data_IF_708606999287
#
_entry.id   IF_708606999287
#
_cell.length_a   1.000
_cell.length_b   1.000
_cell.length_c   1.000
_cell.angle_alpha   90.00
_cell.angle_beta   90.00
_cell.angle_gamma   90.00
#
_symmetry.space_group_name_H-M   'P 1'
#
loop_
_entity.id
_entity.type
_entity.pdbx_description
1 polymer ?
#
# COMPACT_ATOMS: atom_id res chain seq x y z
N UNK A 1 -17.20 -19.62 -8.78
CA UNK A 1 -16.98 -18.01 -8.05
C UNK A 1 -15.31 -17.51 -8.52
N UNK A 2 -14.02 -18.21 -8.58
CA UNK A 2 -12.76 -17.25 -8.90
C UNK A 2 -12.81 -17.04 -10.32
N UNK A 3 -13.90 -17.64 -11.47
CA UNK A 3 -13.99 -17.01 -12.70
C UNK A 3 -14.98 -15.98 -12.53
N UNK A 4 -16.19 -16.02 -11.99
CA UNK A 4 -17.24 -14.80 -11.71
C UNK A 4 -16.69 -13.31 -11.29
N UNK A 5 -15.71 -13.92 -9.80
CA UNK A 5 -14.77 -12.33 -9.56
C UNK A 5 -13.26 -12.13 -10.52
N UNK A 6 -13.16 -12.81 -11.49
CA UNK A 6 -11.82 -12.48 -12.74
C UNK A 6 -11.99 -11.50 -13.87
N UNK A 7 -12.98 -10.76 -13.68
CA UNK A 7 -13.27 -9.95 -14.18
C UNK A 7 -14.66 -8.52 -14.32
N UNK A 8 -13.84 -7.34 -14.38
CA UNK A 8 -14.22 -6.28 -13.95
C UNK A 8 -15.80 -5.85 -13.96
N UNK A 9 -16.17 -6.38 -15.26
CA UNK A 9 -17.35 -6.19 -15.52
C UNK A 9 -18.68 -7.28 -14.74
N UNK A 10 -18.10 -8.71 -14.60
CA UNK A 10 -18.84 -9.35 -13.82
C UNK A 10 -18.93 -8.83 -12.19
N UNK A 11 -17.43 -8.20 -11.02
CA UNK A 11 -17.44 -7.75 -10.25
C UNK A 11 -18.33 -6.79 -10.35
N UNK A 12 -18.75 -5.81 -11.08
CA UNK A 12 -19.43 -4.78 -11.25
C UNK A 12 -20.57 -4.77 -10.97
N UNK A 13 -21.22 -6.03 -11.70
CA UNK A 13 -22.76 -6.53 -11.65
C UNK A 13 -23.29 -7.18 -10.38
N UNK A 14 -22.43 -7.61 -9.78
CA UNK A 14 -22.46 -8.66 -8.59
C UNK A 14 -22.79 -7.76 -7.29
N UNK A 15 -21.82 -6.77 -7.05
CA UNK A 15 -21.64 -5.75 -6.49
C UNK A 15 -23.12 -5.19 -6.50
N UNK A 16 -23.46 -4.62 -7.61
CA UNK A 16 -24.95 -4.32 -7.96
C UNK A 16 -25.87 -4.52 -7.46
N UNK A 17 -25.96 -5.71 -7.77
CA UNK A 17 -27.24 -6.85 -7.54
C UNK A 17 -27.51 -7.17 -5.96
N UNK A 18 -25.94 -7.47 -5.40
CA UNK A 18 -25.58 -7.08 -3.99
C UNK A 18 -26.32 -6.17 -2.82
N UNK A 19 -25.40 -4.68 -3.39
CA UNK A 19 -26.45 -3.69 -2.98
C UNK A 19 -28.17 -3.56 -3.43
N UNK A 20 -28.79 -3.71 -4.16
CA UNK A 20 -30.04 -4.14 -4.26
C UNK A 20 -30.82 -4.89 -3.32
N UNK A 21 -30.40 -6.06 -3.30
CA UNK A 21 -30.85 -7.22 -2.26
C UNK A 21 -30.37 -6.31 -0.51
N UNK A 22 -29.42 -5.74 -0.89
CA UNK A 22 -29.34 -5.38 0.83
C UNK A 22 -30.18 -4.08 0.97
N UNK A 23 -30.45 -3.26 0.00
CA UNK A 23 -30.98 -2.38 0.12
C UNK A 23 -32.92 -3.16 0.29
N UNK A 24 -33.36 -3.81 -0.53
CA UNK A 24 -34.54 -4.76 -0.32
C UNK A 24 -34.80 -5.13 1.15
N UNK A 25 -34.04 -5.59 1.39
CA UNK A 25 -33.98 -6.58 2.62
C UNK A 25 -33.73 -5.35 4.08
N UNK A 26 -33.15 -4.70 4.04
CA UNK A 26 -33.41 -3.11 4.64
C UNK A 26 -34.45 -2.58 5.02
N UNK A 27 -35.13 -2.46 3.42
CA UNK A 27 -36.32 -1.81 3.37
C UNK A 27 -37.77 -2.64 4.39
N UNK A 28 -37.39 -4.05 3.89
CA UNK A 28 -38.29 -5.24 4.41
C UNK A 28 -37.79 -5.44 6.26
N UNK A 29 -36.71 -5.22 6.52
CA UNK A 29 -36.98 -4.76 8.20
C UNK A 29 -36.61 -3.61 8.87
N UNK A 30 -37.27 -2.38 8.21
CA UNK A 30 -37.03 -1.43 8.65
C UNK A 30 -36.16 -0.66 9.29
N UNK A 31 -34.98 -1.09 8.41
CA UNK A 31 -33.69 -0.54 9.02
C UNK A 31 -33.07 0.64 7.62
N UNK A 32 -32.72 1.82 8.69
CA UNK A 32 -31.81 2.67 7.52
C UNK A 32 -30.68 1.88 7.23
N UNK A 33 -30.06 2.23 5.73
CA UNK A 33 -29.50 0.92 5.19
C UNK A 33 -28.78 2.04 4.03
N UNK A 34 -27.24 2.34 4.19
CA UNK A 34 -26.47 3.03 2.61
C UNK A 34 -25.73 1.69 2.39
N UNK A 35 -25.60 1.63 1.04
CA UNK A 35 -24.80 1.04 0.30
C UNK A 35 -24.12 1.55 -0.66
N UNK A 36 -22.79 1.61 -0.88
CA UNK A 36 -22.26 2.00 -1.98
C UNK A 36 -21.07 1.02 -2.56
N UNK A 37 -21.31 1.07 -4.48
CA UNK A 37 -20.45 0.42 -5.00
C UNK A 37 -20.22 0.84 -6.59
N UNK A 38 -19.23 0.57 -7.30
CA UNK A 38 -18.69 1.38 -8.19
C UNK A 38 -19.03 3.03 -7.96
N UNK A 39 -19.35 3.74 -9.16
CA UNK A 39 -19.59 5.12 -8.61
C UNK A 39 -20.90 5.53 -7.63
N UNK A 40 -21.33 4.50 -7.32
CA UNK A 40 -23.00 4.80 -6.82
C UNK A 40 -23.21 4.54 -5.44
N UNK A 41 -23.91 5.43 -4.50
CA UNK A 41 -24.22 5.22 -3.14
C UNK A 41 -25.73 5.53 -3.20
N UNK A 42 -26.38 4.95 -2.23
CA UNK A 42 -28.10 4.66 -2.23
C UNK A 42 -28.10 4.45 -0.66
N UNK A 43 -29.13 5.06 -0.36
CA UNK A 43 -29.96 4.31 1.23
C UNK A 43 -30.97 4.31 0.79
N UNK A 44 -31.89 3.69 1.98
CA UNK A 44 -33.21 3.47 1.95
C UNK A 44 -34.40 4.82 2.43
N UNK A 45 -33.41 5.78 3.48
CA UNK A 45 -33.92 6.58 3.74
C UNK A 45 -33.63 8.32 3.87
N UNK A 46 -32.92 8.37 2.68
CA UNK A 46 -32.42 9.66 2.32
C UNK A 46 -31.19 9.49 1.09
N UNK A 47 -31.58 10.70 0.06
CA UNK A 47 -30.81 10.87 -1.48
C UNK A 47 -29.17 10.34 -1.03
N UNK A 48 -28.69 10.32 -1.36
CA UNK A 48 -27.15 10.03 -1.05
C UNK A 48 -25.95 10.43 -2.38
N UNK A 49 -26.94 11.42 -2.94
CA UNK A 49 -26.20 11.96 -4.26
C UNK A 49 -24.43 12.65 -4.03
N UNK A 50 -24.36 13.09 -2.88
CA UNK A 50 -23.39 14.06 -1.92
C UNK A 50 -22.73 12.93 -1.93
N UNK A 51 -22.65 11.65 -1.49
CA UNK A 51 -21.48 10.87 -1.22
C UNK A 51 -21.24 9.46 -2.89
N UNK A 52 -21.43 9.76 -3.80
CA UNK A 52 -21.19 9.44 -4.91
C UNK A 52 -19.67 9.96 -5.18
N UNK A 53 -18.90 8.92 -5.52
CA UNK A 53 -17.58 8.92 -5.32
C UNK A 53 -16.57 8.20 -6.48
N UNK A 54 -15.85 8.81 -7.71
CA UNK A 54 -15.13 7.80 -8.61
C UNK A 54 -13.86 6.97 -7.92
N UNK A 55 -13.45 7.05 -6.78
CA UNK A 55 -12.79 6.31 -5.80
C UNK A 55 -12.64 4.85 -6.28
N UNK A 56 -11.87 4.19 -6.70
CA UNK A 56 -11.98 2.83 -6.69
C UNK A 56 -11.61 2.40 -5.63
N UNK A 57 -11.36 2.36 -5.00
CA UNK A 57 -10.83 1.68 -3.28
C UNK A 57 -12.11 1.59 -2.05
N UNK A 58 -12.96 0.62 -1.60
CA UNK A 58 -13.48 0.38 -1.04
C UNK A 58 -13.04 1.08 0.42
N UNK A 59 -12.34 0.69 0.91
CA UNK A 59 -11.90 1.37 2.16
C UNK A 59 -11.96 3.08 2.23
N UNK A 60 -11.86 3.48 1.36
CA UNK A 60 -11.89 5.17 1.49
C UNK A 60 -13.26 5.38 1.39
N UNK A 61 -13.83 4.54 0.86
CA UNK A 61 -15.29 4.88 1.03
C UNK A 61 -15.94 4.57 1.81
N UNK A 62 -15.30 3.25 3.00
CA UNK A 62 -15.99 3.09 4.11
C UNK A 62 -15.84 3.45 4.93
N UNK A 63 -14.64 4.26 4.88
CA UNK A 63 -14.41 5.31 6.11
C UNK A 63 -14.67 7.00 5.97
N UNK A 64 -15.05 7.35 4.65
CA UNK A 64 -15.88 8.19 4.05
C UNK A 64 -17.75 8.40 4.54
N UNK A 65 -18.19 7.38 4.34
CA UNK A 65 -19.43 6.93 4.97
C UNK A 65 -19.31 7.30 7.06
N UNK A 66 -18.30 6.85 7.65
CA UNK A 66 -18.13 6.85 9.21
C UNK A 66 -18.50 8.31 9.45
N UNK A 67 -17.11 9.27 8.56
CA UNK A 67 -17.36 10.47 8.41
C UNK A 67 -18.53 11.30 8.29
N UNK A 68 -19.60 10.68 7.27
CA UNK A 68 -20.83 11.51 6.71
C UNK A 68 -21.78 10.95 8.01
N UNK A 69 -21.70 9.80 8.80
CA UNK A 69 -22.55 9.46 9.89
C UNK A 69 -22.35 10.62 10.74
N UNK A 70 -21.08 10.55 11.31
CA UNK A 70 -20.23 11.69 12.48
C UNK A 70 -20.56 13.39 12.45
N UNK A 71 -20.47 13.34 10.77
CA UNK A 71 -21.25 14.99 10.87
C UNK A 71 -22.98 15.01 10.63
N UNK A 72 -24.06 13.27 10.52
CA UNK A 72 -24.80 13.75 10.64
C UNK A 72 -25.44 13.57 12.46
N UNK A 73 -24.42 13.20 13.68
CA UNK A 73 -24.87 13.29 14.74
C UNK A 73 -24.50 12.23 15.19
N UNK A 74 -23.66 11.25 14.36
CA UNK A 74 -23.86 9.62 15.19
C UNK A 74 -22.90 9.62 16.24
N UNK A 75 -23.72 8.76 17.06
CA UNK A 75 -22.79 9.46 18.94
C UNK A 75 -21.75 7.99 19.09
N UNK A 76 -21.75 7.38 18.28
CA UNK A 76 -21.46 5.63 18.22
C UNK A 76 -21.05 5.02 16.67
N UNK A 77 -19.70 4.81 16.60
CA UNK A 77 -19.39 4.21 15.35
C UNK A 77 -18.84 2.59 15.19
N UNK A 78 -19.06 1.54 14.67
CA UNK A 78 -18.12 0.31 14.75
C UNK A 78 -17.71 0.44 12.95
N UNK A 79 -16.64 0.13 12.71
CA UNK A 79 -16.18 -0.40 11.46
C UNK A 79 -15.49 -1.72 11.48
N UNK A 80 -16.46 -2.07 10.31
CA UNK A 80 -15.96 -3.70 10.50
C UNK A 80 -15.31 -4.07 9.11
N UNK A 81 -13.67 -4.39 9.64
CA UNK A 81 -13.21 -4.88 8.43
C UNK A 81 -11.86 -5.76 9.10
N UNK A 82 -11.57 -6.87 8.49
CA UNK A 82 -10.40 -7.39 8.54
C UNK A 82 -8.99 -7.04 7.93
N UNK A 83 -9.42 -5.85 7.20
CA UNK A 83 -7.96 -5.20 6.92
C UNK A 83 -7.24 -3.83 7.23
N UNK A 84 -5.67 -4.39 7.03
CA UNK A 84 -4.93 -3.40 7.97
C UNK A 84 -5.50 -1.80 7.10
N UNK A 85 -5.36 -2.28 6.09
CA UNK A 85 -5.18 -0.81 5.21
C UNK A 85 -6.60 0.32 5.81
N UNK A 86 -8.09 -0.23 5.99
CA UNK A 86 -8.85 0.54 6.90
C UNK A 86 -8.54 0.87 8.00
N UNK A 87 -7.70 -0.03 9.01
CA UNK A 87 -7.57 0.16 10.32
C UNK A 87 -6.20 1.67 10.57
N UNK A 88 -5.58 1.19 9.28
CA UNK A 88 -4.18 2.84 9.60
C UNK A 88 -5.74 4.08 9.33
N UNK A 89 -6.30 3.80 8.15
CA UNK A 89 -6.95 5.31 7.76
C UNK A 89 -7.80 5.62 8.83
N UNK A 90 -8.67 4.81 9.47
CA UNK A 90 -9.45 4.72 10.80
C UNK A 90 -8.64 5.51 11.57
N UNK A 91 -7.32 5.33 12.35
CA UNK A 91 -6.65 6.47 12.47
C UNK A 91 -6.43 7.41 12.66
N UNK A 92 -6.05 7.47 11.36
CA UNK A 92 -5.50 9.16 10.53
C UNK A 92 -7.00 9.45 10.37
N UNK A 93 -7.84 9.41 10.29
CA UNK A 93 -9.06 9.86 10.42
C UNK A 93 -9.98 10.60 11.42
N UNK A 94 -9.70 9.32 12.67
CA UNK A 94 -10.02 9.43 14.17
C UNK A 94 -10.42 11.01 14.55
N UNK A 95 -10.03 12.19 14.53
CA UNK A 95 -10.03 13.53 14.66
C UNK A 95 -11.41 14.08 14.31
N UNK A 96 -11.62 13.31 12.77
CA UNK A 96 -13.27 13.76 12.69
C UNK A 96 -14.21 12.70 12.39
N UNK A 97 -14.00 11.79 13.80
CA UNK A 97 -15.09 10.17 13.85
C UNK A 97 -15.28 10.85 15.21
N UNK A 98 -16.24 10.27 15.27
CA UNK A 98 -16.77 10.15 16.69
C UNK A 98 -16.39 9.61 18.08
N UNK A 99 -16.49 10.10 19.18
CA UNK A 99 -15.36 9.64 20.16
C UNK A 99 -15.55 8.31 20.45
N UNK A 100 -16.47 7.41 20.63
CA UNK A 100 -17.05 6.45 20.31
C UNK A 100 -16.91 5.91 19.30
N UNK A 101 -16.06 6.11 18.12
CA UNK A 101 -15.16 4.88 17.30
C UNK A 101 -14.68 3.39 17.52
N UNK A 102 -15.17 2.38 17.39
CA UNK A 102 -14.39 1.22 17.53
C UNK A 102 -14.20 0.42 16.16
N UNK A 103 -13.08 -0.34 15.99
CA UNK A 103 -12.75 -1.29 14.98
C UNK A 103 -13.20 -2.67 15.31
N UNK A 104 -13.88 -3.56 14.28
CA UNK A 104 -14.19 -4.31 14.55
C UNK A 104 -13.60 -5.69 13.87
N UNK A 105 -12.51 -6.79 14.03
CA UNK A 105 -11.67 -7.32 13.14
C UNK A 105 -11.93 -8.95 13.94
N UNK A 106 -11.30 -9.76 12.98
CA UNK A 106 -11.19 -10.88 13.23
C UNK A 106 -12.25 -12.07 12.86
N UNK A 107 -12.66 -12.94 12.92
CA UNK A 107 -13.78 -14.04 12.68
C UNK A 107 -14.05 -15.13 13.49
N UNK A 108 -15.10 -15.57 13.46
CA UNK A 108 -15.44 -16.35 14.76
C UNK A 108 -15.33 -16.20 16.38
N UNK A 109 -14.60 -16.86 16.94
CA UNK A 109 -14.29 -17.35 18.23
C UNK A 109 -13.14 -16.05 18.67
N UNK A 110 -12.26 -15.81 16.99
CA UNK A 110 -10.97 -14.37 17.64
C UNK A 110 -11.77 -13.10 17.19
N UNK A 111 -12.96 -12.81 16.79
CA UNK A 111 -13.97 -11.64 16.81
C UNK A 111 -13.24 -10.44 17.61
N UNK A 112 -12.59 -9.22 17.48
CA UNK A 112 -12.25 -8.53 18.36
C UNK A 112 -12.81 -7.35 18.20
N UNK A 113 -13.46 -5.87 18.85
CA UNK A 113 -13.46 -5.11 19.13
C UNK A 113 -12.63 -3.91 19.90
N UNK A 114 -12.03 -3.19 19.01
CA UNK A 114 -10.66 -2.22 19.09
C UNK A 114 -11.69 -0.79 19.15
N UNK A 115 -11.06 -0.42 20.24
CA UNK A 115 -11.41 1.28 20.79
C UNK A 115 -10.54 1.95 20.01
N UNK A 116 -10.93 2.86 18.70
CA UNK A 116 -9.76 3.25 18.29
C UNK A 116 -9.20 4.66 19.18
N UNK A 117 -9.99 5.06 19.97
CA UNK A 117 -9.72 6.13 20.85
C UNK A 117 -8.40 6.08 21.89
N UNK A 118 -8.05 4.58 22.52
CA UNK A 118 -6.99 4.53 23.21
C UNK A 118 -5.85 4.63 22.23
N UNK A 119 -5.75 4.17 21.11
CA UNK A 119 -5.07 3.77 20.05
C UNK A 119 -4.49 5.36 19.73
N UNK A 120 -5.52 6.31 19.12
CA UNK A 120 -5.24 7.18 18.63
C UNK A 120 -4.65 8.19 19.91
N UNK A 121 -4.81 8.08 21.47
CA UNK A 121 -4.27 8.88 22.29
C UNK A 121 -2.96 8.27 22.84
N UNK A 122 -2.31 7.49 22.53
CA UNK A 122 -0.95 6.96 22.80
C UNK A 122 0.23 7.66 21.27
N UNK A 123 -0.64 8.09 20.55
CA UNK A 123 0.28 8.17 19.38
C UNK A 123 0.54 9.87 19.61
N UNK A 124 1.20 10.81 18.57
CA UNK A 124 1.69 11.74 18.80
C UNK A 124 1.54 12.03 17.70
N UNK A 125 0.52 13.44 17.12
CA UNK A 125 -0.24 13.85 16.33
C UNK A 125 0.51 13.47 15.09
N UNK A 126 1.88 13.92 15.22
CA UNK A 126 2.88 14.00 13.75
C UNK A 126 2.80 11.85 12.91
N UNK A 127 2.51 11.28 14.82
CA UNK A 127 3.11 10.43 14.26
C UNK A 127 1.69 9.61 13.54
N UNK A 128 0.82 10.55 14.14
CA UNK A 128 -0.84 9.63 13.31
C UNK A 128 -0.76 9.80 12.10
N UNK A 129 -0.07 11.34 11.23
CA UNK A 129 -0.34 11.98 10.20
C UNK A 129 1.10 10.75 9.37
N UNK A 130 1.91 10.24 10.17
CA UNK A 130 2.65 9.30 9.26
C UNK A 130 2.61 8.05 9.29
N UNK A 131 1.11 7.82 9.41
CA UNK A 131 0.84 6.22 9.44
C UNK A 131 0.41 5.89 8.04
N UNK A 132 0.18 6.62 7.46
CA UNK A 132 -0.57 6.00 5.98
C UNK A 132 1.34 5.65 5.22
N UNK A 133 1.70 7.28 5.54
CA UNK A 133 2.78 6.97 4.65
C UNK A 133 4.27 5.71 4.82
N UNK A 134 4.39 5.14 6.37
CA UNK A 134 4.82 4.00 6.97
C UNK A 134 4.09 3.12 6.57
N UNK A 135 2.98 2.79 6.30
CA UNK A 135 2.09 1.40 6.51
C UNK A 135 2.22 1.25 4.65
N UNK A 136 2.18 2.29 3.78
CA UNK A 136 2.53 2.14 2.00
C UNK A 136 3.79 2.02 2.13
N UNK A 137 4.92 2.69 2.89
CA UNK A 137 6.45 2.28 2.39
C UNK A 137 6.73 0.90 2.88
N UNK A 138 5.87 -0.12 3.76
CA UNK A 138 6.62 -1.52 4.63
C UNK A 138 5.60 -2.35 4.04
N UNK A 139 4.98 -2.44 2.82
CA UNK A 139 4.97 -2.87 2.38
C UNK A 139 2.90 -3.05 2.36
N UNK A 140 1.89 -1.88 1.50
CA UNK A 140 0.94 -2.03 1.11
C UNK A 140 0.77 -3.47 0.08
N UNK A 141 -0.56 -3.75 -0.56
CA UNK A 141 -0.82 -4.67 -1.80
C UNK A 141 0.22 -4.12 -2.68
N UNK A 142 0.78 -3.25 -3.18
CA UNK A 142 1.19 -2.90 -4.59
C UNK A 142 2.53 -1.37 -4.41
N UNK A 143 3.02 -1.58 -3.04
CA UNK A 143 4.30 -0.72 -3.02
C UNK A 143 5.68 -1.60 -2.82
N UNK A 144 5.02 -2.80 -2.74
CA UNK A 144 6.01 -4.30 -2.57
C UNK A 144 6.85 -4.16 -1.10
N UNK A 145 7.46 -5.28 -0.59
CA UNK A 145 8.17 -5.86 0.61
C UNK A 145 9.36 -5.29 0.25
N UNK A 146 10.45 -5.19 2.01
CA UNK A 146 11.95 -4.70 1.58
C UNK A 146 12.32 -6.41 2.45
N UNK A 147 13.07 -6.90 1.15
CA UNK A 147 14.08 -8.01 2.30
C UNK A 147 14.04 -8.37 3.24
N UNK A 148 13.30 -9.70 4.34
CA UNK A 148 13.26 -9.85 5.40
C UNK A 148 12.93 -8.85 6.47
N UNK A 149 12.31 -7.78 6.17
CA UNK A 149 11.74 -6.52 6.46
C UNK A 149 10.13 -6.90 6.93
N UNK A 150 9.89 -7.50 7.78
CA UNK A 150 8.13 -7.26 7.70
C UNK A 150 7.61 -5.88 8.73
N UNK A 151 6.39 -5.42 8.64
CA UNK A 151 5.46 -4.75 9.64
C UNK A 151 5.98 -4.23 10.76
N UNK A 152 6.56 -5.31 11.70
CA UNK A 152 7.13 -5.36 12.85
C UNK A 152 8.45 -3.99 13.20
N UNK A 153 9.12 -4.85 12.04
CA UNK A 153 10.79 -4.01 12.17
C UNK A 153 10.70 -2.68 11.68
N UNK A 154 9.55 -1.84 10.59
CA UNK A 154 9.54 -0.68 10.47
C UNK A 154 8.63 -0.34 11.32
N UNK A 155 7.43 -0.79 11.88
CA UNK A 155 6.96 -0.15 13.60
C UNK A 155 8.40 0.07 14.63
N UNK A 156 9.12 -0.71 14.97
CA UNK A 156 10.15 -0.78 15.85
C UNK A 156 11.35 0.42 15.65
N UNK A 157 11.13 0.53 14.04
CA UNK A 157 12.33 1.72 13.75
C UNK A 157 11.44 2.98 14.01
N UNK A 158 10.19 3.22 13.24
CA UNK A 158 9.47 4.36 13.89
C UNK A 158 9.06 4.82 14.89
N UNK A 159 8.98 3.86 16.27
CA UNK A 159 9.17 4.33 17.39
C UNK A 159 10.27 5.12 18.37
N UNK A 160 11.50 4.94 17.36
CA UNK A 160 12.37 5.22 17.92
C UNK A 160 13.01 6.72 16.59
N UNK A 161 11.60 6.91 15.65
CA UNK A 161 12.41 7.89 14.56
C UNK A 161 12.82 9.23 15.15
N UNK A 162 13.34 9.83 14.74
CA UNK A 162 13.44 11.65 14.45
C UNK A 162 11.70 12.24 14.42
N UNK A 163 11.92 13.30 14.83
CA UNK A 163 10.49 14.20 14.15
C UNK A 163 10.53 14.48 12.77
N UNK A 164 11.90 14.49 12.21
CA UNK A 164 12.20 15.06 10.53
C UNK A 164 11.59 13.76 10.03
N UNK A 165 11.86 12.54 10.39
CA UNK A 165 11.52 11.44 9.83
C UNK A 165 10.51 10.72 9.59
N UNK A 166 10.15 11.37 11.15
CA UNK A 166 8.61 10.65 11.32
C UNK A 166 7.48 11.92 10.28
N UNK A 167 8.05 13.27 10.21
CA UNK A 167 7.26 14.44 9.07
C UNK A 167 8.22 13.79 7.83
N UNK A 168 9.01 13.44 7.44
CA UNK A 168 8.88 13.04 5.72
C UNK A 168 7.91 11.72 5.44
N UNK A 169 7.85 11.27 6.52
CA UNK A 169 6.72 9.66 6.15
C UNK A 169 5.46 10.34 6.37
N UNK A 170 5.33 11.25 7.13
CA UNK A 170 3.71 12.36 6.91
C UNK A 170 3.36 13.01 5.78
N UNK A 171 4.24 13.29 5.37
CA UNK A 171 4.37 13.71 3.89
C UNK A 171 4.25 13.20 2.97
N UNK A 172 4.29 11.94 2.48
CA UNK A 172 4.03 10.90 1.50
C UNK A 172 2.44 10.90 1.10
N UNK A 173 2.40 11.24 -0.22
CA UNK A 173 0.73 11.31 -0.45
C UNK A 173 0.58 13.08 -0.49
N UNK A 174 1.24 13.95 0.09
CA UNK A 174 1.37 15.68 -0.71
C UNK A 174 2.47 15.74 -1.13
N UNK A 175 1.68 17.05 -2.37
CA UNK A 175 2.73 17.79 -3.15
C UNK A 175 4.07 18.16 -2.60
N UNK A 176 4.30 18.27 -0.91
CA UNK A 176 5.83 18.56 -0.61
C UNK A 176 5.99 17.22 -0.65
N UNK A 177 6.21 15.97 -1.24
CA UNK A 177 6.84 14.45 -0.86
C UNK A 177 8.41 14.88 -1.64
N UNK A 178 8.42 15.94 -3.16
CA UNK A 178 9.52 15.31 -3.72
C UNK A 178 10.49 16.31 -3.37
N UNK A 179 10.69 16.67 -2.33
CA UNK A 179 12.13 17.46 -1.80
C UNK A 179 13.04 16.22 -1.26
N UNK A 180 14.49 16.76 -1.82
CA UNK A 180 15.31 16.15 -1.45
C UNK A 180 15.77 15.59 -0.19
N UNK A 181 15.40 16.54 1.01
CA UNK A 181 15.30 16.87 2.41
C UNK A 181 14.39 15.06 2.64
N UNK A 182 13.02 14.96 2.00
CA UNK A 182 12.37 14.21 2.52
C UNK A 182 12.85 12.67 2.04
N UNK A 183 13.70 12.45 0.92
CA UNK A 183 13.93 11.57 0.27
C UNK A 183 15.33 11.00 1.60
N UNK A 184 16.11 12.32 2.18
CA UNK A 184 17.13 11.63 2.67
C UNK A 184 17.01 11.10 4.33
N UNK A 185 15.42 11.82 4.66
CA UNK A 185 14.84 11.28 6.02
C UNK A 185 14.32 10.28 5.46
N UNK A 186 13.61 9.63 5.12
CA UNK A 186 13.06 8.37 4.26
C UNK A 186 14.31 7.51 4.25
N UNK A 187 15.59 7.90 3.67
CA UNK A 187 16.69 7.16 3.63
C UNK A 187 17.25 6.57 4.84
N UNK A 188 17.52 7.82 5.66
CA UNK A 188 17.69 7.44 7.05
C UNK A 188 16.71 6.89 7.77
N UNK A 189 15.58 6.34 7.97
CA UNK A 189 14.73 5.93 8.55
C UNK A 189 15.41 4.14 7.74
N UNK A 190 15.37 4.07 6.57
CA UNK A 190 15.40 2.84 6.07
C UNK A 190 16.94 2.40 6.31
N UNK A 191 18.02 2.63 6.59
CA UNK A 191 18.98 2.79 6.94
C UNK A 191 18.70 2.31 8.59
N UNK A 192 18.47 2.80 9.68
CA UNK A 192 18.28 2.52 10.97
C UNK A 192 17.44 1.45 10.82
N UNK A 193 16.47 1.00 9.99
CA UNK A 193 15.86 -0.52 10.18
C UNK A 193 16.46 -1.54 9.82
N UNK A 194 17.10 -1.03 8.74
CA UNK A 194 17.98 -2.30 8.73
C UNK A 194 19.35 -2.38 9.57
N UNK A 195 19.75 -1.60 10.29
CA UNK A 195 20.89 -1.50 11.01
C UNK A 195 20.80 -0.45 12.32
N UNK A 196 19.98 -0.63 13.14
CA UNK A 196 19.84 0.47 14.41
C UNK A 196 20.78 0.62 14.99
N UNK A 197 22.02 -0.29 15.22
CA UNK A 197 23.17 0.29 16.08
C UNK A 197 24.24 0.82 15.04
N UNK A 198 23.73 1.49 14.42
CA UNK A 198 25.04 2.36 13.27
C UNK A 198 24.75 3.86 12.86
N UNK A 199 25.37 4.56 12.49
CA UNK A 199 25.37 5.84 12.44
C UNK A 199 25.31 5.95 10.94
N UNK A 200 24.99 5.05 9.84
CA UNK A 200 25.18 5.25 8.65
C UNK A 200 23.88 5.72 8.01
N UNK A 201 23.34 6.60 7.47
CA UNK A 201 22.74 7.22 6.93
C UNK A 201 22.70 6.94 5.85
N UNK A 202 23.12 6.85 4.59
CA UNK A 202 23.12 6.71 3.48
C UNK A 202 23.33 4.98 2.95
N UNK A 203 22.68 4.79 2.31
CA UNK A 203 22.28 3.38 2.03
C UNK A 203 22.93 2.71 1.53
N UNK A 204 23.72 3.53 0.06
CA UNK A 204 24.84 2.85 -0.50
C UNK A 204 25.95 2.63 0.60
N UNK A 205 26.48 3.67 1.29
CA UNK A 205 27.42 3.24 2.46
C UNK A 205 26.89 2.50 3.46
N UNK A 206 25.99 2.01 3.99
CA UNK A 206 25.47 0.90 4.83
C UNK A 206 25.32 -0.10 3.87
N UNK A 207 25.06 -0.46 2.73
CA UNK A 207 24.68 -1.53 2.05
C UNK A 207 26.36 -2.13 1.78
N UNK A 208 27.59 -1.38 1.27
CA UNK A 208 28.90 -1.49 0.98
C UNK A 208 29.36 -2.14 2.50
N UNK A 209 29.01 -1.53 4.06
CA UNK A 209 29.36 -1.86 4.97
C UNK A 209 28.97 -3.66 5.82
N UNK A 210 27.62 -3.49 5.16
CA UNK A 210 27.24 -4.85 5.49
C UNK A 210 27.62 -5.61 5.14
N UNK A 211 27.72 -5.48 3.32
CA UNK A 211 28.53 -6.25 2.33
C UNK A 211 30.07 -7.01 2.72
N UNK A 212 31.00 -5.82 3.05
CA UNK A 212 32.23 -6.06 3.39
C UNK A 212 32.64 -6.11 4.70
N UNK A 213 31.80 -5.51 5.44
CA UNK A 213 32.31 -5.84 7.64
C UNK A 213 31.41 -7.06 7.97
N UNK A 214 29.94 -7.37 7.64
CA UNK A 214 29.24 -8.68 7.87
C UNK A 214 29.06 -9.49 7.27
N UNK A 215 29.57 -9.36 6.22
CA UNK A 215 29.64 -10.69 5.15
C UNK A 215 28.19 -10.90 4.83
N UNK A 216 27.31 -9.66 4.55
CA UNK A 216 25.96 -10.49 4.64
C UNK A 216 25.34 -11.15 3.11
N UNK A 217 24.78 -11.91 2.95
CA UNK A 217 24.01 -12.15 2.26
C UNK A 217 23.17 -11.00 1.41
N UNK A 218 23.09 -11.33 -0.09
CA UNK A 218 22.33 -10.37 -1.20
C UNK A 218 20.73 -9.77 -0.37
N UNK A 219 20.19 -11.09 0.21
CA UNK A 219 19.13 -11.30 0.87
C UNK A 219 18.92 -10.28 1.92
N UNK A 220 19.76 -10.08 2.47
CA UNK A 220 19.76 -9.45 4.02
C UNK A 220 20.42 -7.98 3.57
N UNK A 221 20.96 -7.40 2.56
CA UNK A 221 21.25 -6.29 2.15
C UNK A 221 20.13 -5.30 2.01
N UNK A 222 19.96 -4.14 2.40
CA UNK A 222 19.24 -2.56 2.03
C UNK A 222 18.82 -3.14 0.78
N UNK A 223 18.28 -2.23 -0.23
CA UNK A 223 17.67 -1.94 -1.56
C UNK A 223 18.91 -1.23 -2.14
N UNK A 224 19.11 -0.95 -3.13
CA UNK A 224 20.22 0.28 -4.16
C UNK A 224 19.47 1.57 -3.90
N UNK A 225 19.92 2.36 -4.27
CA UNK A 225 19.33 3.62 -3.78
C UNK A 225 18.34 4.54 -4.98
N UNK A 226 18.52 3.45 -5.83
CA UNK A 226 17.59 3.72 -7.27
C UNK A 226 16.74 2.82 -6.67
N UNK A 227 16.24 2.02 -6.08
CA UNK A 227 15.39 0.83 -5.23
C UNK A 227 14.56 1.60 -4.72
N UNK A 228 15.52 1.87 -3.53
CA UNK A 228 14.57 2.95 -2.47
C UNK A 228 13.84 3.97 -2.97
N UNK A 229 14.17 4.74 -3.98
CA UNK A 229 13.29 5.99 -4.35
C UNK A 229 12.13 5.42 -5.39
N UNK A 230 12.39 4.55 -6.12
CA UNK A 230 11.47 3.63 -6.42
C UNK A 230 9.95 3.08 -5.31
N UNK A 231 10.75 2.25 -4.64
CA UNK A 231 9.85 1.99 -3.66
C UNK A 231 8.73 3.70 -2.59
N UNK A 232 9.71 4.46 -2.21
CA UNK A 232 9.20 5.80 -1.91
C UNK A 232 8.12 6.38 -2.91
N UNK A 233 8.43 6.48 -4.48
CA UNK A 233 7.56 6.70 -5.22
C UNK A 233 6.08 6.11 -5.09
N UNK A 234 5.70 4.63 -5.37
CA UNK A 234 5.03 3.81 -4.95
C UNK A 234 4.57 4.36 -3.60
N UNK A 235 5.09 4.24 -2.45
CA UNK A 235 4.29 4.32 -1.22
C UNK A 235 3.80 6.02 -1.21
N UNK A 236 4.14 7.20 -1.82
CA UNK A 236 3.73 8.68 -2.11
C UNK A 236 2.68 8.14 -3.16
N UNK A 237 2.63 7.36 -4.10
CA UNK A 237 1.08 7.41 -4.96
C UNK A 237 0.47 6.33 -4.31
N UNK A 238 0.55 5.60 -3.24
CA UNK A 238 -0.37 5.03 -2.60
C UNK A 238 -0.98 5.56 -1.51
N UNK A 239 -0.36 6.85 -1.20
CA UNK A 239 -1.22 7.30 -0.10
C UNK A 239 -1.65 9.16 -0.96
N UNK A 240 -1.26 9.09 -1.88
CA UNK A 240 -1.98 10.05 -2.69
C UNK A 240 -4.11 9.49 -2.61
N UNK A 241 -3.39 8.27 -3.17
CA UNK A 241 -4.79 7.11 -3.45
C UNK A 241 -6.06 7.31 -2.12
N UNK A 242 -5.12 7.22 -1.07
CA UNK A 242 -5.82 7.07 0.04
C UNK A 242 -6.41 8.53 0.52
N UNK A 243 -5.67 9.71 0.03
CA UNK A 243 -6.29 10.84 0.65
C UNK A 243 -7.08 11.51 -0.52
N UNK A 244 -6.78 11.45 -1.83
CA UNK A 244 -8.02 11.93 -2.52
C UNK A 244 -9.59 11.26 -2.16
N UNK A 245 -9.38 10.41 -1.16
CA UNK A 245 -10.78 9.93 -0.38
C UNK A 245 -11.50 11.00 0.32
N UNK A 246 -10.93 11.87 0.84
CA UNK A 246 -11.20 12.79 1.80
C UNK A 246 -11.79 14.32 0.98
N UNK A 247 -11.76 14.57 -0.37
CA UNK A 247 -12.65 15.26 -1.12
C UNK A 247 -13.38 14.83 -2.11
N UNK A 248 -14.78 14.70 -2.35
CA UNK A 248 -16.15 14.77 -3.17
C UNK A 248 -15.18 15.53 -4.41
N UNK A 249 -14.82 15.45 -5.25
CA UNK A 249 -14.52 15.80 -6.61
C UNK A 249 -12.97 16.39 -6.62
N UNK A 250 -12.11 15.73 -7.43
CA UNK A 250 -10.57 16.07 -8.29
C UNK A 250 -10.00 15.16 -8.61
N UNK A 251 -10.36 15.52 -10.32
CA UNK A 251 -10.01 14.87 -11.49
C UNK A 251 -8.42 14.21 -10.86
N UNK A 252 -8.38 12.82 -12.33
CA UNK A 252 -7.49 11.81 -12.06
C UNK A 252 -6.39 12.52 -12.61
N UNK A 253 -4.86 12.46 -11.88
CA UNK A 253 -3.60 13.02 -12.35
C UNK A 253 -3.43 12.10 -13.46
N UNK A 254 -3.19 12.01 -14.29
CA UNK A 254 -3.12 10.97 -15.23
C UNK A 254 -1.42 10.20 -14.77
N UNK A 255 -2.14 9.06 -15.30
CA UNK A 255 -0.99 7.84 -14.49
C UNK A 255 0.74 7.77 -15.09
N UNK A 256 1.04 9.17 -15.16
CA UNK A 256 2.68 8.59 -15.90
C UNK A 256 3.69 8.86 -14.31
N UNK A 257 3.35 8.90 -12.96
CA UNK A 257 4.25 9.49 -12.46
C UNK A 257 4.60 8.29 -11.16
N UNK A 258 3.94 7.31 -10.78
CA UNK A 258 3.38 6.34 -9.78
C UNK A 258 4.82 5.41 -9.51
N UNK A 259 5.68 5.26 -9.89
CA UNK A 259 6.26 4.37 -9.70
C UNK A 259 6.11 2.81 -10.43
N UNK A 260 5.56 3.00 -11.43
CA UNK A 260 4.81 1.74 -12.31
C UNK A 260 5.00 1.78 -13.85
N UNK A 261 4.96 1.08 -14.61
CA UNK A 261 5.37 1.24 -16.13
C UNK A 261 4.14 0.32 -16.81
N UNK A 262 3.61 0.79 -17.69
CA UNK A 262 2.24 -0.40 -18.98
C UNK A 262 3.25 -1.22 -19.40
N UNK A 263 2.73 -2.29 -19.26
CA UNK A 263 3.28 -3.53 -19.59
C UNK A 263 2.13 -4.25 -19.82
N UNK A 264 2.27 -4.69 -21.51
CA UNK A 264 0.72 -5.43 -21.90
C UNK A 264 -0.70 -5.03 -21.32
N UNK A 265 -0.91 -3.79 -21.18
CA UNK A 265 -2.14 -2.89 -20.93
C UNK A 265 -2.15 -3.27 -19.19
N UNK A 266 -1.28 -3.60 -18.87
CA UNK A 266 -1.15 -3.91 -17.29
C UNK A 266 0.09 -2.66 -16.69
N UNK A 267 -0.48 -2.22 -15.48
CA UNK A 267 0.70 -1.49 -14.89
C UNK A 267 1.22 -2.49 -13.68
N UNK A 268 2.61 -2.30 -14.47
CA UNK A 268 3.11 -3.39 -13.39
C UNK A 268 4.59 -2.43 -12.49
N UNK A 269 4.68 -2.61 -11.47
CA UNK A 269 5.56 -1.66 -10.70
C UNK A 269 7.24 -1.94 -10.74
N UNK A 270 7.49 -0.43 -11.14
CA UNK A 270 9.07 -0.42 -11.66
C UNK A 270 9.76 -0.46 -10.58
N UNK A 271 10.94 -1.19 -9.88
CA UNK A 271 11.30 -1.56 -9.26
C UNK A 271 12.83 -1.56 -9.04
N UNK A 272 13.27 -0.81 -9.77
CA UNK A 272 14.49 -0.10 -10.30
C UNK A 272 14.79 0.13 -11.64
N UNK A 273 15.58 1.12 -11.77
CA UNK A 273 15.75 1.64 -12.94
C UNK A 273 17.52 0.99 -13.41
N UNK A 274 18.22 0.96 -12.10
CA UNK A 274 19.22 0.31 -12.76
C UNK A 274 19.66 -0.83 -12.55
N UNK A 275 20.69 -1.30 -13.09
CA UNK A 275 20.98 -2.43 -13.52
C UNK A 275 21.86 -2.96 -11.83
N UNK A 276 21.48 -4.02 -11.45
CA UNK A 276 21.69 -4.64 -9.72
C UNK A 276 23.20 -4.74 -9.90
N UNK A 277 24.06 -4.59 -10.86
CA UNK A 277 25.55 -4.76 -10.82
C UNK A 277 25.97 -3.98 -12.21
N UNK A 278 27.04 -3.71 -12.30
CA UNK A 278 27.83 -3.20 -13.89
C UNK A 278 27.57 -3.67 -14.89
N UNK A 279 27.42 -3.77 -15.52
CA UNK A 279 27.67 -4.97 -16.59
C UNK A 279 28.49 -5.32 -17.25
N UNK A 280 30.24 -5.11 -16.69
CA UNK A 280 31.38 -6.08 -16.59
C UNK A 280 31.20 -6.90 -15.73
N UNK A 281 30.68 -6.86 -14.46
CA UNK A 281 30.86 -7.76 -13.37
C UNK A 281 29.31 -8.83 -13.55
N UNK A 282 28.00 -8.51 -14.07
CA UNK A 282 26.96 -9.57 -14.57
C UNK A 282 27.43 -10.67 -15.16
N UNK A 283 28.37 -11.02 -16.18
CA UNK A 283 28.53 -11.68 -17.17
C UNK A 283 29.76 -12.79 -16.12
N UNK A 284 29.94 -12.29 -15.23
CA UNK A 284 30.82 -13.17 -14.11
C UNK A 284 30.14 -13.85 -13.36
N UNK A 285 28.84 -13.58 -12.74
CA UNK A 285 27.89 -14.36 -11.82
C UNK A 285 26.97 -15.51 -12.25
N UNK A 286 27.84 -16.68 -12.15
CA UNK A 286 27.67 -17.77 -12.54
C UNK A 286 27.15 -18.55 -11.79
N UNK A 287 25.66 -19.30 -11.42
CA UNK A 287 25.49 -20.68 -10.78
C UNK A 287 27.04 -21.11 -11.40
N UNK A 288 27.37 -21.83 -10.16
CA UNK A 288 28.75 -22.93 -10.38
C UNK A 288 27.27 -24.56 -10.39
N UNK A 289 26.19 -24.76 -10.48
CA UNK A 289 25.45 -25.45 -10.26
C UNK A 289 25.32 -26.46 -11.09
N UNK A 290 25.86 -27.32 -11.63
CA UNK A 290 25.69 -28.68 -12.16
C UNK A 290 24.43 -29.14 -12.46
N UNK A 291 23.53 -28.76 -12.03
CA UNK A 291 22.21 -29.54 -12.55
C UNK A 291 21.49 -28.84 -12.95
N UNK A 292 20.45 -29.05 -13.41
CA UNK A 292 19.07 -28.27 -14.51
C UNK A 292 18.47 -27.34 -13.25
N UNK A 293 18.26 -28.11 -12.20
CA UNK A 293 17.76 -27.67 -10.94
C UNK A 293 18.57 -27.82 -9.80
N UNK A 294 19.19 -26.13 -9.32
CA UNK A 294 19.77 -25.85 -7.96
C UNK A 294 19.31 -26.53 -6.84
N UNK A 295 19.97 -27.09 -5.95
CA UNK A 295 19.13 -27.95 -4.69
C UNK A 295 19.04 -27.22 -3.92
N UNK A 296 19.70 -26.05 -3.64
CA UNK A 296 19.96 -24.79 -2.79
C UNK A 296 18.32 -24.11 -3.08
N UNK A 297 17.99 -24.01 -4.32
CA UNK A 297 16.88 -23.34 -4.61
C UNK A 297 17.63 -21.43 -5.09
N UNK A 298 18.81 -21.48 -5.31
CA UNK A 298 19.43 -20.06 -5.87
C UNK A 298 19.46 -19.70 -7.04
N UNK A 299 19.37 -20.30 -7.97
CA UNK A 299 19.17 -20.20 -8.98
C UNK A 299 17.75 -21.69 -9.83
N UNK A 300 17.42 -20.80 -11.32
CA UNK A 300 16.85 -21.62 -12.36
C UNK A 300 16.89 -21.55 -13.86
N UNK A 301 17.65 -22.71 -14.43
CA UNK A 301 18.16 -22.39 -15.77
C UNK A 301 16.76 -22.91 -16.01
N UNK A 302 16.65 -21.93 -16.52
CA UNK A 302 15.01 -22.68 -18.31
C UNK A 302 16.02 -22.51 -19.27
N UNK A 303 15.63 -23.89 -20.25
CA UNK A 303 16.29 -24.62 -21.01
C UNK A 303 16.81 -23.98 -22.30
N UNK A 304 17.67 -24.20 -23.35
CA UNK A 304 18.64 -23.04 -23.89
C UNK A 304 17.87 -22.85 -24.68
N UNK A 305 17.99 -21.46 -24.66
CA UNK A 305 18.58 -20.52 -25.86
C UNK A 305 18.92 -19.22 -25.15
N UNK A 306 19.88 -18.78 -25.60
CA UNK A 306 20.80 -17.75 -25.14
C UNK A 306 20.01 -16.41 -24.74
N UNK A 307 19.50 -16.45 -23.47
CA UNK A 307 19.55 -14.73 -22.55
C UNK A 307 19.46 -15.01 -21.04
N UNK A 308 20.00 -14.03 -20.90
CA UNK A 308 21.12 -14.07 -19.70
C UNK A 308 19.87 -13.27 -18.11
N UNK A 309 19.63 -14.28 -17.59
CA UNK A 309 18.75 -14.71 -16.37
C UNK A 309 19.85 -13.91 -15.49
N UNK A 310 19.32 -13.16 -15.03
CA UNK A 310 20.18 -12.16 -13.93
C UNK A 310 19.41 -12.47 -12.81
N UNK A 311 20.19 -13.51 -11.48
CA UNK A 311 19.74 -14.18 -10.52
C UNK A 311 18.12 -13.17 -9.89
N UNK A 312 16.99 -14.37 -10.06
CA UNK A 312 16.01 -14.18 -8.42
C UNK A 312 16.37 -13.75 -7.34
N UNK A 313 17.82 -13.58 -7.10
CA UNK A 313 18.17 -13.17 -5.63
C UNK A 313 19.42 -11.81 -5.56
N UNK A 314 18.89 -11.44 -6.49
CA UNK A 314 19.53 -9.63 -6.24
C UNK A 314 18.04 -8.96 -6.33
N UNK A 315 16.95 -9.46 -6.52
CA UNK A 315 15.49 -9.10 -6.67
C UNK A 315 14.50 -9.85 -6.13
N UNK A 316 15.19 -8.89 -4.55
CA UNK A 316 13.67 -9.34 -3.47
C UNK A 316 12.99 -8.27 -3.04
N UNK A 317 12.64 -7.47 -3.96
CA UNK A 317 11.48 -6.91 -3.58
C UNK A 317 9.76 -8.24 -4.21
N UNK A 318 9.36 -8.83 -3.62
CA UNK A 318 8.40 -9.67 -3.72
C UNK A 318 7.09 -9.43 -4.58
N UNK A 319 7.26 -9.02 -5.33
CA UNK A 319 5.33 -9.07 -6.25
C UNK A 319 4.58 -10.08 -5.29
N UNK A 320 4.07 -10.06 -3.87
CA UNK A 320 2.72 -10.70 -4.47
C UNK A 320 1.44 -10.88 -5.39
N UNK A 321 1.30 -12.41 -5.47
CA UNK A 321 0.08 -12.49 -6.44
C UNK A 321 -1.09 -11.53 -6.11
N UNK A 322 -1.18 -10.88 -6.69
CA UNK A 322 -2.38 -10.16 -6.96
C UNK A 322 -2.44 -8.84 -7.84
N UNK A 323 -1.91 -8.52 -8.93
CA UNK A 323 -1.94 -7.44 -9.88
C UNK A 323 -3.65 -7.96 -10.77
N UNK A 324 -4.71 -7.77 -10.05
CA UNK A 324 -5.52 -7.28 -11.23
C UNK A 324 -6.20 -5.92 -10.66
N UNK A 325 -5.84 -5.36 -11.30
CA UNK A 325 -6.49 -3.85 -11.40
C UNK A 325 -5.31 -2.60 -11.76
N UNK A 326 -6.05 -1.89 -13.08
CA UNK A 326 -5.31 -0.92 -14.02
C UNK A 326 -6.13 -1.30 -15.22
N UNK A 327 -6.93 -1.21 -15.59
CA UNK A 327 -7.36 -1.05 -17.46
C UNK A 327 -7.63 0.52 -17.46
N UNK A 328 -7.06 0.47 -18.78
CA UNK A 328 -7.51 1.90 -18.94
C UNK A 328 -9.03 2.54 -19.19
N UNK A 329 -9.11 4.02 -18.96
CA UNK A 329 -10.32 4.67 -19.28
C UNK A 329 -9.93 4.84 -20.29
N UNK A 330 -11.94 3.98 -21.24
CA UNK A 330 -11.56 4.08 -22.91
C UNK A 330 -12.52 5.18 -23.12
N UNK A 331 -11.75 6.43 -23.57
CA UNK A 331 -12.24 7.86 -24.19
C UNK A 331 -13.34 6.98 -25.00
N UNK A 332 -14.80 7.74 -24.78
CA UNK A 332 -15.36 7.59 -25.66
C UNK A 332 -14.72 8.50 -26.65
N UNK A 333 -15.31 8.08 -28.31
CA UNK A 333 -15.51 9.12 -29.34
C UNK A 333 -16.79 9.26 -29.89
N UNK A 334 -16.79 10.55 -29.11
CA UNK A 334 -17.89 11.48 -29.81
C UNK A 334 -18.79 10.78 -31.32
N UNK A 335 -19.28 9.77 -31.99
CA UNK A 335 -19.84 9.52 -33.24
C UNK A 335 -20.78 9.76 -32.75
#
# INVERSE_FOLDING_TARGET
MKQLLASVKTKMALTGYLAEKMLERANAMGKHMVVAWGSQCKATHTNMAYLQSDQEEADTKLLLHAVDATSRGASSIAIHSPDTDVFILALRWYPVLCRNTTFVTGTGKKRRTVPLQMIYRSLRPIQVAALPGLHALSGADNTGSFAGKGKMAFWKAFQHASDEVITALGSLGTPSHSSTDTLNSIETFICSMYAPQTLLTKIDKLRWWMFSQKQSQSEKLPPTRDALEQAISRAHFQAIVWFKGGGGGGGGGGGGGGGGKLEEAKWVPVMTTQLPAPKSVIHFVKCNCSQLRCQTARCTRRTRESRTRVHRHVWMFQSGRQLRKLAPLNRRRQG
#
